data_IF_542445224938
#
_entry.id   IF_542445224938
#
_cell.length_a   1.000
_cell.length_b   1.000
_cell.length_c   1.000
_cell.angle_alpha   90.00
_cell.angle_beta   90.00
_cell.angle_gamma   90.00
#
_symmetry.space_group_name_H-M   'P 1'
#
loop_
_entity.id
_entity.type
_entity.pdbx_description
1 polymer ?
#
# COMPACT_ATOMS: atom_id res chain seq x y z
N UNK A 1 21.11 -1.55 46.11
CA UNK A 1 20.82 -1.52 44.37
C UNK A 1 19.40 -0.87 45.04
N UNK A 2 18.70 0.10 44.70
CA UNK A 2 17.29 0.55 45.45
C UNK A 2 16.07 0.27 44.19
N UNK A 3 15.59 -0.79 44.32
CA UNK A 3 13.95 -0.45 43.91
C UNK A 3 13.49 0.61 43.82
N UNK A 4 13.27 1.37 42.57
CA UNK A 4 12.38 2.45 42.62
C UNK A 4 10.80 1.94 42.52
N UNK A 5 9.99 1.97 43.54
CA UNK A 5 8.40 1.99 43.69
C UNK A 5 7.82 2.79 42.93
N UNK A 6 7.69 2.72 41.58
CA UNK A 6 6.69 3.54 41.05
C UNK A 6 5.39 3.77 42.17
N UNK A 7 4.83 4.87 42.18
CA UNK A 7 3.87 5.28 42.57
C UNK A 7 2.65 4.83 41.78
N UNK A 8 1.38 4.95 41.96
CA UNK A 8 -0.26 4.64 41.67
C UNK A 8 -0.66 5.36 40.48
N UNK A 9 0.03 6.89 40.94
CA UNK A 9 -0.33 7.66 40.07
C UNK A 9 0.46 7.58 38.43
N UNK A 10 1.90 6.97 38.97
CA UNK A 10 2.86 6.93 37.46
C UNK A 10 2.66 6.13 36.84
N UNK A 11 1.64 4.71 37.61
CA UNK A 11 1.10 3.62 36.84
C UNK A 11 0.23 3.83 36.23
N UNK A 12 -0.78 5.15 36.48
CA UNK A 12 -1.87 5.09 35.38
C UNK A 12 -1.04 6.49 34.42
N UNK A 13 -0.52 7.07 34.82
CA UNK A 13 0.04 7.79 33.91
C UNK A 13 0.49 6.88 32.56
N UNK A 14 1.42 6.16 32.66
CA UNK A 14 1.85 5.50 31.90
C UNK A 14 0.93 4.40 31.29
N UNK A 15 0.15 3.76 32.11
CA UNK A 15 -1.32 2.76 31.71
C UNK A 15 -2.10 3.98 30.29
N UNK A 16 -2.16 5.17 30.55
CA UNK A 16 -3.03 6.22 29.90
C UNK A 16 -1.99 6.08 28.31
N UNK A 17 -0.72 6.47 28.74
CA UNK A 17 0.32 6.55 27.78
C UNK A 17 0.03 5.24 26.59
N UNK A 18 0.64 4.14 27.32
CA UNK A 18 0.82 2.85 26.57
C UNK A 18 -0.52 2.68 25.69
N UNK A 19 -1.86 2.74 26.81
CA UNK A 19 -2.84 2.83 25.58
C UNK A 19 -3.01 3.44 24.64
N UNK A 20 -2.85 4.93 24.62
CA UNK A 20 -2.60 5.83 23.76
C UNK A 20 -1.55 5.86 22.47
N UNK A 21 -0.93 5.05 23.15
CA UNK A 21 0.44 4.46 21.70
C UNK A 21 -0.16 3.30 21.45
N UNK A 22 -1.28 2.56 21.87
CA UNK A 22 -1.23 1.35 20.88
C UNK A 22 -2.55 0.94 20.56
N UNK A 23 -4.15 2.36 20.84
CA UNK A 23 -4.29 3.09 20.04
C UNK A 23 -4.25 4.01 18.99
N UNK A 24 -3.06 4.53 18.88
CA UNK A 24 -2.43 5.30 17.84
C UNK A 24 -1.73 4.43 16.45
N UNK A 25 -1.01 3.19 17.71
CA UNK A 25 -0.30 2.52 16.01
C UNK A 25 -1.84 1.66 15.16
N UNK A 26 -2.66 1.20 16.30
CA UNK A 26 -3.81 0.04 15.65
C UNK A 26 -4.80 1.33 14.97
N UNK A 27 -4.85 2.11 15.05
CA UNK A 27 -5.75 3.39 14.35
C UNK A 27 -5.13 3.77 12.80
N UNK A 28 -3.68 4.45 13.04
CA UNK A 28 -2.99 5.36 12.36
C UNK A 28 -2.94 4.52 11.03
N UNK A 29 -2.58 2.91 11.33
CA UNK A 29 -1.61 2.73 10.02
C UNK A 29 -3.02 1.76 9.32
N UNK A 30 -4.53 1.49 9.80
CA UNK A 30 -4.72 0.75 8.52
C UNK A 30 -5.80 1.55 7.66
N UNK A 31 -6.02 2.76 8.14
CA UNK A 31 -7.07 3.99 7.37
C UNK A 31 -6.51 4.20 6.13
N UNK A 32 -4.73 4.76 6.63
CA UNK A 32 -3.82 5.36 5.41
C UNK A 32 -3.38 4.23 4.81
N UNK A 33 -2.91 3.05 5.49
CA UNK A 33 -2.64 2.16 4.71
C UNK A 33 -3.88 1.38 3.65
N UNK A 34 -5.23 1.26 3.57
CA UNK A 34 -6.34 1.35 3.03
C UNK A 34 -6.25 2.18 1.84
N UNK A 35 -6.58 3.35 2.47
CA UNK A 35 -6.13 4.49 1.05
C UNK A 35 -4.95 4.48 0.29
N UNK A 36 -3.87 3.86 0.70
CA UNK A 36 -2.69 3.87 -0.76
C UNK A 36 -3.07 2.74 -1.48
N UNK A 37 -3.54 1.42 -0.65
CA UNK A 37 -3.91 0.33 -1.37
C UNK A 37 -4.62 0.26 -2.32
N UNK A 38 -5.76 1.14 -1.98
CA UNK A 38 -7.12 2.09 -2.95
C UNK A 38 -6.58 2.39 -4.01
N UNK A 39 -5.66 3.30 -4.13
CA UNK A 39 -4.94 4.09 -4.85
C UNK A 39 -4.37 3.63 -5.70
N UNK A 40 -3.34 2.68 -5.34
CA UNK A 40 -2.21 1.67 -5.91
C UNK A 40 -2.98 0.81 -7.08
N UNK A 41 -4.12 0.31 -6.20
CA UNK A 41 -4.63 -0.63 -7.39
C UNK A 41 -5.24 -0.04 -8.67
N UNK A 42 -6.20 0.83 -7.87
CA UNK A 42 -6.66 1.92 -9.04
C UNK A 42 -5.97 2.18 -10.31
N UNK A 43 -4.62 2.92 -9.96
CA UNK A 43 -3.77 3.24 -11.01
C UNK A 43 -3.02 1.99 -11.69
N UNK A 44 -2.44 1.00 -10.85
CA UNK A 44 -2.27 -0.22 -11.49
C UNK A 44 -3.79 -0.68 -12.75
N UNK A 45 -4.95 -0.97 -12.24
CA UNK A 45 -6.10 -1.41 -13.10
C UNK A 45 -6.24 -0.27 -14.60
N UNK A 46 -6.09 1.28 -13.92
CA UNK A 46 -6.30 2.26 -15.25
C UNK A 46 -5.20 1.96 -16.50
N UNK A 47 -3.87 1.54 -15.96
CA UNK A 47 -2.04 1.35 -16.56
C UNK A 47 -2.83 -0.07 -17.27
N UNK A 48 -3.31 -0.68 -17.12
CA UNK A 48 -3.53 -2.53 -17.19
C UNK A 48 -4.27 -1.87 -18.84
N UNK A 49 -6.05 -1.50 -18.00
CA UNK A 49 -6.55 -1.21 -19.00
C UNK A 49 -5.99 -0.06 -20.38
N UNK A 50 -5.52 0.80 -20.43
CA UNK A 50 -4.60 1.29 -21.28
C UNK A 50 -3.72 0.43 -21.98
N UNK A 51 -3.01 -0.27 -21.59
CA UNK A 51 -2.12 -1.55 -21.57
C UNK A 51 -2.90 -2.33 -22.62
N UNK A 52 -4.40 -3.11 -22.27
CA UNK A 52 -5.24 -3.82 -23.31
C UNK A 52 -5.70 -2.57 -24.01
N UNK A 53 -5.99 -1.57 -24.24
CA UNK A 53 -6.37 -0.59 -25.22
C UNK A 53 -5.57 -0.46 -26.25
N UNK A 54 -4.30 -0.11 -26.30
CA UNK A 54 -3.10 -0.25 -27.09
C UNK A 54 -2.84 -1.72 -27.73
N UNK A 55 -3.03 -2.90 -26.67
CA UNK A 55 -2.80 -4.11 -27.36
C UNK A 55 -3.90 -4.84 -28.40
N UNK A 56 -5.04 -4.08 -28.35
CA UNK A 56 -6.14 -4.28 -28.80
C UNK A 56 -6.94 -3.37 -29.84
N UNK A 57 -6.14 -2.03 -30.12
CA UNK A 57 -6.35 -0.68 -30.29
C UNK A 57 -6.04 -1.15 -32.51
N UNK A 58 -4.90 -1.93 -32.58
CA UNK A 58 -4.39 -1.92 -33.86
C UNK A 58 -5.67 -2.89 -34.64
N UNK A 59 -6.31 -3.48 -34.14
CA UNK A 59 -7.82 -4.08 -34.64
C UNK A 59 -9.30 -3.57 -34.03
N UNK A 60 -10.30 -3.11 -34.75
CA UNK A 60 -11.80 -3.08 -34.37
C UNK A 60 -12.22 -4.38 -33.10
N UNK A 61 -11.44 -4.79 -32.38
CA UNK A 61 -11.28 -6.10 -31.30
C UNK A 61 -12.36 -5.15 -29.67
N UNK A 62 -12.12 -4.23 -29.68
CA UNK A 62 -12.81 -3.66 -28.51
C UNK A 62 -14.40 -3.95 -28.48
N UNK A 63 -14.92 -3.74 -29.82
CA UNK A 63 -16.68 -4.00 -29.80
C UNK A 63 -16.87 -5.71 -30.07
N UNK A 64 -16.86 -6.47 -28.83
CA UNK A 64 -17.06 -7.90 -29.44
C UNK A 64 -16.02 -9.13 -29.23
N UNK A 65 -15.29 -8.59 -28.80
CA UNK A 65 -14.20 -9.58 -28.05
C UNK A 65 -14.57 -10.52 -27.41
N UNK A 66 -14.98 -12.22 -27.54
CA UNK A 66 -15.12 -13.03 -26.71
C UNK A 66 -14.21 -13.12 -25.22
N UNK A 67 -14.97 -12.83 -23.86
CA UNK A 67 -14.05 -13.34 -22.66
C UNK A 67 -12.40 -14.02 -22.44
N UNK A 68 -13.35 -15.34 -23.20
CA UNK A 68 -12.14 -16.04 -23.29
C UNK A 68 -10.99 -15.87 -24.02
N UNK A 69 -11.14 -15.05 -25.21
CA UNK A 69 -9.66 -14.73 -25.71
C UNK A 69 -8.93 -13.97 -25.15
N UNK A 70 -9.49 -12.64 -24.32
CA UNK A 70 -9.12 -11.27 -23.06
C UNK A 70 -8.08 -12.51 -21.58
N UNK A 71 -8.85 -13.28 -21.12
CA UNK A 71 -8.55 -13.41 -19.90
C UNK A 71 -7.04 -14.23 -20.09
N UNK A 72 -6.38 -15.23 -21.10
CA UNK A 72 -5.15 -15.37 -20.99
C UNK A 72 -4.49 -14.37 -20.95
N UNK A 73 -4.52 -13.31 -21.62
CA UNK A 73 -3.48 -12.33 -21.72
C UNK A 73 -3.30 -11.55 -20.60
N UNK A 74 -4.43 -11.53 -19.86
CA UNK A 74 -4.34 -10.94 -18.57
C UNK A 74 -3.91 -11.54 -17.57
N UNK A 75 -3.79 -12.71 -17.69
CA UNK A 75 -2.95 -14.09 -16.79
C UNK A 75 -1.57 -13.74 -17.01
N UNK A 76 -0.54 -12.74 -18.44
CA UNK A 76 0.58 -12.84 -18.52
C UNK A 76 0.60 -11.56 -17.96
N UNK A 77 -0.05 -10.52 -18.32
CA UNK A 77 0.40 -9.04 -17.70
C UNK A 77 0.46 -8.58 -16.25
N UNK A 78 -0.27 -9.84 -15.31
CA UNK A 78 -0.01 -9.38 -13.62
C UNK A 78 1.18 -10.14 -12.89
N UNK A 79 2.09 -10.63 -13.24
CA UNK A 79 2.45 -11.40 -12.19
C UNK A 79 3.52 -12.17 -12.57
N UNK A 80 4.33 -11.89 -13.79
CA UNK A 80 5.94 -12.94 -13.63
C UNK A 80 7.00 -12.49 -13.69
N UNK A 81 7.16 -11.10 -13.82
CA UNK A 81 8.43 -10.29 -13.97
C UNK A 81 9.08 -10.01 -12.62
N UNK A 82 10.29 -10.15 -12.71
CA UNK A 82 11.24 -9.79 -11.71
C UNK A 82 10.75 -8.27 -11.02
N UNK A 83 11.00 -8.11 -9.76
CA UNK A 83 10.38 -6.68 -9.23
C UNK A 83 11.37 -5.36 -9.63
N UNK A 84 12.55 -5.72 -9.97
CA UNK A 84 12.91 -4.17 -10.94
C UNK A 84 12.64 -4.27 -12.21
N UNK A 85 11.75 -5.10 -12.97
CA UNK A 85 11.42 -5.03 -13.75
C UNK A 85 10.33 -4.83 -14.75
N UNK A 86 9.15 -5.60 -13.42
CA UNK A 86 8.02 -5.16 -13.27
C UNK A 86 7.40 -3.74 -13.37
N UNK A 87 6.99 -3.13 -14.41
CA UNK A 87 6.57 -1.76 -14.59
C UNK A 87 5.21 -1.33 -13.16
N UNK A 88 4.42 -2.63 -12.99
CA UNK A 88 3.39 -2.10 -11.71
C UNK A 88 3.95 -1.33 -10.64
N UNK A 89 4.78 -2.27 -9.89
CA UNK A 89 6.14 -1.83 -8.95
C UNK A 89 6.91 -0.60 -9.45
N UNK A 90 6.84 -0.25 -10.37
CA UNK A 90 7.51 0.93 -10.45
C UNK A 90 6.29 1.94 -10.49
N UNK A 91 5.39 1.97 -11.17
CA UNK A 91 4.07 2.79 -11.08
C UNK A 91 3.53 2.76 -9.41
N UNK A 92 3.83 1.67 -8.64
CA UNK A 92 2.97 2.20 -7.56
C UNK A 92 4.53 3.20 -6.79
N UNK A 93 5.90 2.75 -6.97
CA UNK A 93 6.77 3.38 -6.31
C UNK A 93 6.65 4.79 -6.66
N UNK A 94 6.28 5.18 -7.97
CA UNK A 94 6.09 6.35 -8.23
C UNK A 94 5.29 7.35 -7.84
N UNK A 95 4.02 7.00 -7.20
CA UNK A 95 2.82 7.49 -6.45
C UNK A 95 3.49 8.31 -5.55
N UNK A 96 2.56 9.57 -5.76
CA UNK A 96 3.30 10.65 -4.28
C UNK A 96 2.44 10.16 -3.23
N UNK A 97 1.50 9.71 -3.10
CA UNK A 97 1.04 8.82 -1.67
C UNK A 97 1.43 8.21 -1.29
N UNK A 98 2.10 6.85 -1.79
CA UNK A 98 3.10 6.33 -1.64
C UNK A 98 4.18 7.07 -0.93
N UNK A 99 5.22 7.53 -1.03
CA UNK A 99 6.13 8.25 -0.61
C UNK A 99 5.78 9.57 0.64
N UNK A 100 5.08 10.26 0.34
CA UNK A 100 4.30 10.59 1.77
C UNK A 100 3.92 9.51 2.68
N UNK A 101 3.34 8.24 2.34
CA UNK A 101 2.99 7.30 3.47
C UNK A 101 4.08 6.43 4.07
N UNK A 102 4.92 6.27 3.31
CA UNK A 102 6.30 6.13 3.55
C UNK A 102 7.51 6.71 4.49
N UNK A 103 6.96 8.01 4.04
CA UNK A 103 7.97 9.35 4.73
C UNK A 103 7.03 9.58 5.82
N UNK A 104 6.02 8.94 6.27
CA UNK A 104 5.24 9.41 7.82
C UNK A 104 5.81 8.31 8.42
N UNK A 105 5.47 7.11 8.06
CA UNK A 105 5.42 5.77 8.70
C UNK A 105 7.19 5.31 9.16
N UNK A 106 7.65 6.22 8.40
CA UNK A 106 9.54 6.06 8.81
C UNK A 106 9.94 7.67 9.98
N UNK A 107 9.34 9.02 9.17
CA UNK A 107 9.51 9.55 10.47
C UNK A 107 8.84 9.06 11.95
N UNK A 108 7.80 8.44 12.06
CA UNK A 108 7.12 8.21 13.32
C UNK A 108 7.65 6.89 13.80
N UNK A 109 8.50 6.43 13.15
CA UNK A 109 9.15 4.86 13.42
C UNK A 109 9.67 5.36 15.05
N UNK A 110 9.34 4.65 16.64
CA UNK A 110 10.62 4.47 17.42
C UNK A 110 12.18 4.54 17.18
N UNK A 111 13.01 5.68 16.82
CA UNK A 111 14.45 5.12 16.84
C UNK A 111 14.40 4.79 18.72
N UNK A 112 14.81 3.40 18.24
CA UNK A 112 15.77 2.51 19.18
C UNK A 112 16.85 3.60 19.86
N UNK A 113 16.72 4.48 21.07
CA UNK A 113 17.92 4.57 21.00
C UNK A 113 17.92 3.80 22.80
#
# INVERSE_FOLDING_TARGET
MSKKEFTEEERQRLGKAVAGWMWWAVGCTDAEFGHIFDISLKTIVDEMMEDIKVQFAESNMILGMPLAKILPRLGQMGLLEEPSRNRFIQIIRNLPEVDVFFTLLYANMPTSE
#
